data_IF_009341325857
#
_entry.id   IF_009341325857
#
_cell.length_a   1.000
_cell.length_b   1.000
_cell.length_c   1.000
_cell.angle_alpha   90.00
_cell.angle_beta   90.00
_cell.angle_gamma   90.00
#
_symmetry.space_group_name_H-M   'P 1'
#
loop_
_entity.id
_entity.type
_entity.pdbx_description
1 polymer ?
#
# COMPACT_ATOMS: atom_id res chain seq x y z
N UNK A 1 -6.14 -9.26 3.90
CA UNK A 1 -5.16 -9.36 3.20
C UNK A 1 -4.78 -10.61 2.03
N UNK A 2 -4.52 -10.38 0.37
CA UNK A 2 -4.19 -10.99 -0.23
C UNK A 2 -3.12 -11.92 -0.78
N UNK A 3 -3.03 -13.20 -0.82
CA UNK A 3 -1.77 -13.94 -1.17
C UNK A 3 -1.83 -13.85 -2.56
N UNK A 4 -0.62 -12.69 -2.99
CA UNK A 4 -0.29 -12.89 -4.26
C UNK A 4 1.15 -13.71 -4.52
N UNK A 5 1.72 -14.52 -3.35
CA UNK A 5 2.90 -15.23 -3.94
C UNK A 5 2.53 -16.18 -4.84
N UNK A 6 3.59 -16.79 -5.41
CA UNK A 6 2.69 -18.15 -6.30
C UNK A 6 4.45 -18.95 -6.11
N UNK A 7 4.44 -20.27 -5.72
CA UNK A 7 5.11 -21.55 -5.49
C UNK A 7 6.10 -21.67 -6.37
N UNK A 8 5.93 -21.40 -7.58
CA UNK A 8 7.01 -21.30 -8.90
C UNK A 8 7.36 -19.81 -9.51
N UNK A 9 6.92 -18.98 -8.64
CA UNK A 9 7.68 -17.66 -8.84
C UNK A 9 8.08 -17.18 -8.16
N UNK A 10 9.31 -16.80 -7.47
CA UNK A 10 10.13 -16.36 -6.00
C UNK A 10 10.54 -15.30 -6.47
N UNK A 11 9.85 -14.20 -7.44
CA UNK A 11 10.12 -12.50 -7.06
C UNK A 11 8.95 -12.04 -7.24
N UNK A 12 8.07 -12.82 -8.74
CA UNK A 12 6.89 -12.04 -9.69
C UNK A 12 5.40 -12.58 -9.08
N UNK A 13 5.08 -11.58 -8.45
CA UNK A 13 3.64 -11.98 -7.56
C UNK A 13 2.14 -11.75 -8.25
N UNK A 14 1.69 -12.22 -8.24
CA UNK A 14 0.02 -12.03 -9.40
C UNK A 14 -1.26 -12.22 -8.62
N UNK A 15 -2.19 -11.56 -8.94
CA UNK A 15 -3.38 -11.42 -8.37
C UNK A 15 -4.12 -12.08 -9.66
N UNK A 16 -5.25 -13.22 -9.21
CA UNK A 16 -6.07 -13.19 -10.40
C UNK A 16 -7.23 -12.67 -10.22
N UNK A 17 -8.39 -12.66 -11.84
CA UNK A 17 -9.48 -12.47 -11.77
C UNK A 17 -10.24 -12.97 -10.38
N UNK A 18 -10.66 -13.88 -10.05
CA UNK A 18 -11.05 -14.73 -8.97
C UNK A 18 -11.20 -14.02 -7.27
N UNK A 19 -9.31 -13.46 -7.14
CA UNK A 19 -9.15 -12.98 -6.24
C UNK A 19 -9.57 -11.45 -6.21
N UNK A 20 -9.58 -10.52 -7.61
CA UNK A 20 -9.81 -9.50 -7.86
C UNK A 20 -11.57 -9.23 -7.52
N UNK A 21 -12.14 -10.52 -8.10
CA UNK A 21 -13.13 -9.92 -7.88
C UNK A 21 -13.67 -10.14 -6.33
N UNK A 22 -13.46 -11.30 -5.58
CA UNK A 22 -13.63 -11.90 -4.40
C UNK A 22 -13.12 -10.50 -3.19
N UNK A 23 -12.08 -9.83 -3.53
CA UNK A 23 -11.34 -8.88 -2.45
C UNK A 23 -13.06 -7.76 -3.14
N UNK A 24 -13.46 -7.32 -3.61
CA UNK A 24 -14.02 -6.30 -4.29
C UNK A 24 -15.75 -6.67 -3.68
N UNK A 25 -15.65 -7.84 -4.10
CA UNK A 25 -17.13 -8.22 -3.05
C UNK A 25 -16.77 -7.95 -1.35
N UNK A 26 -15.87 -8.59 -0.82
CA UNK A 26 -15.92 -8.38 0.21
C UNK A 26 -15.93 -6.51 1.02
N UNK A 27 -15.11 -5.66 0.04
CA UNK A 27 -15.23 -4.73 0.38
C UNK A 27 -16.43 -3.61 0.04
N UNK A 28 -17.38 -4.14 -0.77
CA UNK A 28 -18.55 -3.53 -1.23
C UNK A 28 -19.35 -3.71 0.25
N UNK A 29 -19.08 -4.76 0.96
CA UNK A 29 -20.16 -5.04 2.21
C UNK A 29 -19.36 -3.95 3.55
N UNK A 30 -18.38 -3.14 3.49
CA UNK A 30 -17.63 -2.44 4.14
C UNK A 30 -18.59 -1.13 4.24
N UNK A 31 -18.85 -0.84 5.90
CA UNK A 31 -19.68 0.27 6.22
C UNK A 31 -18.84 1.65 5.84
N UNK A 32 -19.89 2.78 5.63
CA UNK A 32 -19.29 4.55 5.51
C UNK A 32 -17.89 4.76 6.15
N UNK A 33 -17.98 4.34 7.20
CA UNK A 33 -17.16 4.71 8.60
C UNK A 33 -15.68 4.01 8.61
N UNK A 34 -15.63 2.58 7.87
CA UNK A 34 -14.51 2.12 7.73
C UNK A 34 -13.42 2.12 6.67
N UNK A 35 -12.05 2.88 7.12
CA UNK A 35 -11.29 2.65 6.00
C UNK A 35 -10.76 1.08 5.82
N UNK A 36 -10.69 1.36 4.05
CA UNK A 36 -10.94 0.30 2.77
C UNK A 36 -9.82 0.16 2.83
N UNK A 37 -8.80 -1.21 2.92
CA UNK A 37 -7.40 -1.55 2.83
C UNK A 37 -7.70 -2.53 2.26
N UNK A 38 -6.56 -2.70 1.02
CA UNK A 38 -6.17 -4.05 0.37
C UNK A 38 -4.79 -3.94 0.83
N UNK A 39 -3.94 -4.98 1.31
CA UNK A 39 -3.22 -5.31 1.37
C UNK A 39 -2.52 -7.05 0.38
N UNK A 40 -1.02 -6.31 -0.10
CA UNK A 40 -0.10 -7.07 -1.37
C UNK A 40 1.26 -7.24 -0.82
N UNK A 41 1.88 -8.51 -0.94
CA UNK A 41 2.88 -8.39 -0.94
C UNK A 41 4.03 -7.55 -2.26
N UNK A 42 3.66 -7.27 -3.34
CA UNK A 42 4.55 -6.76 -4.38
C UNK A 42 3.85 -5.20 -4.73
N UNK A 43 4.35 -4.50 -5.11
CA UNK A 43 3.97 -3.32 -5.25
C UNK A 43 2.78 -3.15 -6.11
N UNK A 44 1.56 -2.47 -6.62
CA UNK A 44 0.68 -1.97 -7.76
C UNK A 44 0.88 -0.54 -8.36
N UNK A 45 2.11 -0.17 -7.98
CA UNK A 45 2.60 1.12 -8.91
C UNK A 45 3.93 1.14 -7.81
N UNK A 46 5.06 1.66 -8.61
CA UNK A 46 6.11 2.22 -8.71
C UNK A 46 6.55 3.24 -8.91
N UNK A 47 7.68 3.87 -8.09
CA UNK A 47 8.08 5.15 -8.80
C UNK A 47 9.35 5.63 -9.06
N UNK A 48 10.22 4.40 -9.60
CA UNK A 48 11.39 4.27 -10.22
C UNK A 48 11.30 2.93 -11.20
N UNK A 49 11.63 3.31 -12.66
CA UNK A 49 11.99 2.38 -13.42
C UNK A 49 12.53 1.02 -13.26
N UNK A 50 13.54 1.13 -12.18
CA UNK A 50 14.07 -0.19 -12.05
C UNK A 50 13.04 -1.37 -11.57
N UNK A 51 12.25 -1.05 -10.47
CA UNK A 51 11.01 -1.74 -10.09
C UNK A 51 10.06 -2.14 -10.31
N UNK A 52 9.45 -1.42 -12.33
CA UNK A 52 8.83 -2.59 -12.85
C UNK A 52 8.72 -3.89 -12.84
N UNK A 53 9.61 -4.16 -13.29
CA UNK A 53 10.24 -5.62 -13.03
C UNK A 53 9.36 -6.42 -11.50
N UNK A 54 9.46 -5.77 -10.62
CA UNK A 54 8.87 -6.01 -9.29
C UNK A 54 7.18 -5.67 -9.53
N UNK A 55 6.69 -4.92 -10.35
CA UNK A 55 4.91 -4.55 -9.96
C UNK A 55 4.32 -6.27 -9.87
N UNK A 56 3.42 -5.94 -9.44
CA UNK A 56 2.38 -6.97 -9.08
C UNK A 56 1.46 -7.56 -10.73
N UNK A 57 1.35 -8.72 -11.00
CA UNK A 57 0.94 -9.17 -12.37
C UNK A 57 -0.04 -8.77 -12.08
N UNK A 58 -1.64 -8.44 -12.93
CA UNK A 58 -2.56 -8.34 -12.95
C UNK A 58 -3.29 -6.80 -11.94
N UNK A 59 -2.28 -6.28 -11.71
CA UNK A 59 -2.66 -4.68 -11.44
C UNK A 59 -3.20 -4.18 -11.59
N UNK A 60 -3.53 -3.78 -12.63
CA UNK A 60 -4.25 -2.56 -13.60
C UNK A 60 -5.74 -3.25 -13.44
N UNK A 61 -6.37 -4.64 -13.72
CA UNK A 61 -7.49 -4.51 -13.69
C UNK A 61 -7.70 -4.93 -11.77
N UNK A 62 -6.77 -4.94 -11.09
CA UNK A 62 -7.18 -5.05 -9.73
C UNK A 62 -7.90 -3.64 -9.15
N UNK A 63 -6.39 -2.86 -9.50
CA UNK A 63 -6.81 -1.14 -9.20
C UNK A 63 -8.07 -0.93 -9.76
N UNK A 64 -8.50 -1.08 -10.87
CA UNK A 64 -9.64 -0.55 -12.06
C UNK A 64 -11.14 -1.19 -10.65
N UNK A 65 -11.22 -2.26 -10.85
CA UNK A 65 -12.30 -3.18 -10.02
C UNK A 65 -12.55 -2.82 -8.59
N UNK A 66 -11.48 -2.63 -7.78
CA UNK A 66 -11.48 -2.40 -6.21
C UNK A 66 -11.47 -0.44 -6.06
N UNK A 67 -11.13 0.37 -7.24
CA UNK A 67 -11.42 1.20 -7.01
C UNK A 67 -12.95 1.56 -6.85
N UNK A 68 -13.65 0.97 -7.96
CA UNK A 68 -15.37 0.69 -8.31
C UNK A 68 -15.33 0.29 -6.91
N UNK A 69 -15.19 -0.59 -6.43
CA UNK A 69 -15.80 -1.64 -5.21
C UNK A 69 -15.43 -0.02 -3.88
N UNK A 70 -14.81 0.58 -3.84
CA UNK A 70 -14.38 1.80 -2.88
C UNK A 70 -13.44 1.44 -2.14
N UNK A 71 -11.98 0.42 -2.43
CA UNK A 71 -10.44 0.65 -1.61
C UNK A 71 -10.39 1.88 -1.73
N UNK A 72 -9.89 2.34 -0.40
CA UNK A 72 -8.97 3.77 -0.15
C UNK A 72 -7.69 3.60 -0.58
N UNK A 73 -7.38 2.26 0.32
CA UNK A 73 -5.68 2.11 0.07
C UNK A 73 -5.68 0.74 -0.39
N UNK A 74 -4.29 0.83 -1.09
CA UNK A 74 -3.30 -0.53 -1.24
C UNK A 74 -2.08 -0.61 -0.70
N UNK A 75 -2.00 -1.09 0.25
CA UNK A 75 -0.65 -1.56 0.78
C UNK A 75 0.06 -2.82 0.31
N UNK A 76 1.62 -2.39 -0.16
CA UNK A 76 2.41 -3.36 -0.56
C UNK A 76 3.63 -3.30 0.29
N UNK A 77 4.97 -4.34 -0.45
CA UNK A 77 5.95 -4.27 0.26
C UNK A 77 7.69 -4.60 -0.88
N UNK A 78 8.01 -5.58 -0.66
CA UNK A 78 8.82 -6.61 -1.76
C UNK A 78 10.43 -5.47 -1.68
N UNK A 79 9.64 -4.40 -2.34
CA UNK A 79 10.83 -3.34 -2.82
C UNK A 79 11.72 -2.82 -1.56
N UNK A 80 11.81 -3.04 -0.41
CA UNK A 80 12.09 -1.69 0.57
C UNK A 80 12.00 -0.22 0.62
N UNK A 81 11.35 -0.07 -0.74
CA UNK A 81 10.96 1.61 -0.75
C UNK A 81 9.90 2.06 -0.31
N UNK A 82 9.89 2.90 0.58
CA UNK A 82 8.64 3.77 1.24
C UNK A 82 8.21 4.63 0.97
N UNK A 83 7.33 4.27 0.38
CA UNK A 83 6.39 6.00 -0.28
C UNK A 83 4.74 5.74 -0.26
N UNK A 84 4.26 7.13 -0.27
CA UNK A 84 2.56 7.03 -0.89
C UNK A 84 2.51 7.56 -1.80
N UNK A 85 1.78 6.65 -2.81
CA UNK A 85 1.58 7.74 -4.25
C UNK A 85 0.09 7.02 -4.41
N UNK A 86 -0.68 8.84 -4.94
CA UNK A 86 -1.95 8.54 -5.66
C UNK A 86 -2.13 7.64 -6.87
N UNK A 87 -2.93 6.62 -6.82
CA UNK A 87 -3.38 5.88 -8.09
C UNK A 87 -4.16 6.87 -9.08
N UNK A 88 -3.87 7.12 -10.42
CA UNK A 88 -4.16 7.73 -11.11
C UNK A 88 -4.04 6.98 -12.53
N UNK A 89 -5.24 7.17 -13.81
CA UNK A 89 -6.72 7.80 -13.57
C UNK A 89 -7.44 6.45 -12.88
N UNK A 90 -8.49 6.52 -12.16
CA UNK A 90 -8.98 5.24 -11.12
C UNK A 90 -10.78 5.96 -11.27
N UNK A 91 -11.58 5.06 -11.13
CA UNK A 91 -13.23 5.99 -10.98
C UNK A 91 -12.88 6.39 -9.87
N UNK A 92 -12.60 6.33 -8.89
CA UNK A 92 -12.34 7.14 -7.24
C UNK A 92 -10.79 6.67 -6.87
N UNK A 93 -10.73 7.78 -5.83
CA UNK A 93 -9.36 8.04 -5.02
C UNK A 93 -9.19 7.33 -4.91
N UNK A 94 -7.62 6.36 -4.80
CA UNK A 94 -7.12 5.48 -4.25
C UNK A 94 -5.67 5.76 -4.30
N UNK A 95 -5.04 4.93 -3.21
CA UNK A 95 -3.50 5.18 -2.93
C UNK A 95 -2.75 3.79 -2.67
N UNK A 96 -1.29 4.12 -3.25
CA UNK A 96 -0.42 3.07 -3.15
C UNK A 96 0.13 3.47 -1.71
N UNK A 97 0.48 3.04 -0.74
CA UNK A 97 1.08 2.69 0.38
C UNK A 97 1.83 1.14 0.55
N UNK A 98 3.33 1.64 0.07
CA UNK A 98 4.48 1.25 0.14
C UNK A 98 5.29 0.82 1.68
N UNK A 99 5.48 0.05 1.86
CA UNK A 99 6.34 -0.19 3.02
C UNK A 99 7.98 -0.31 2.75
N UNK A 100 9.31 0.22 3.68
CA UNK A 100 10.05 -0.22 3.43
C UNK A 100 10.23 -1.52 4.53
N UNK A 101 11.47 -1.53 5.23
CA UNK A 101 12.13 -2.82 5.77
C UNK A 101 11.83 -2.34 7.39
N UNK A 102 11.40 -2.90 8.07
CA UNK A 102 11.59 -2.91 9.66
C UNK A 102 13.21 -3.19 9.85
N UNK A 103 13.55 -4.17 9.74
CA UNK A 103 14.48 -4.99 10.60
C UNK A 103 15.22 -5.71 9.49
N UNK A 104 15.39 -5.29 8.20
CA UNK A 104 16.46 -6.47 7.13
C UNK A 104 17.52 -5.70 7.18
N UNK A 105 18.69 -6.42 6.85
CA UNK A 105 20.15 -5.46 6.63
C UNK A 105 20.36 -5.48 5.28
N UNK A 106 18.94 -5.86 4.67
CA UNK A 106 18.72 -5.38 2.74
C UNK A 106 18.28 -4.12 3.20
N UNK A 107 18.74 -3.36 3.45
CA UNK A 107 18.69 -1.73 3.20
C UNK A 107 18.89 -1.54 1.63
N UNK A 108 17.79 -0.70 1.13
CA UNK A 108 17.82 -0.25 -0.01
C UNK A 108 18.47 0.81 -0.17
N UNK A 109 19.88 1.70 -1.36
CA UNK A 109 20.40 2.64 -1.18
C UNK A 109 19.27 3.76 -1.18
N UNK A 110 19.17 5.28 -0.10
CA UNK A 110 18.53 6.02 0.02
C UNK A 110 17.70 5.77 0.83
N UNK A 111 17.15 4.65 1.14
CA UNK A 111 15.89 3.80 2.09
C UNK A 111 16.41 3.44 3.85
N UNK A 112 16.69 4.01 4.61
CA UNK A 112 16.73 2.91 5.63
C UNK A 112 15.66 2.23 6.16
N UNK A 113 15.71 1.29 7.01
CA UNK A 113 15.04 0.89 7.72
C UNK A 113 13.13 1.60 8.14
N UNK A 114 12.32 1.27 7.95
CA UNK A 114 11.35 2.41 7.86
C UNK A 114 9.89 1.48 8.00
N UNK A 115 8.99 2.08 9.12
CA UNK A 115 7.62 1.38 9.24
C UNK A 115 7.07 2.28 8.94
N UNK A 116 5.58 2.44 8.40
CA UNK A 116 4.45 3.27 8.51
C UNK A 116 3.66 2.91 9.40
N UNK A 117 3.05 4.13 9.72
CA UNK A 117 1.86 4.07 11.09
C UNK A 117 0.69 4.62 10.64
N UNK A 118 -0.41 4.29 10.09
CA UNK A 118 -1.65 4.74 9.85
C UNK A 118 -2.27 4.89 11.21
N UNK A 119 -2.88 6.31 10.69
CA UNK A 119 -4.03 6.94 11.97
C UNK A 119 -5.26 7.32 11.21
N UNK A 120 -6.23 6.55 11.58
CA UNK A 120 -7.53 6.75 11.15
C UNK A 120 -8.72 6.74 12.13
N UNK A 121 -9.72 7.77 11.99
CA UNK A 121 -11.30 7.46 13.10
C UNK A 121 -10.52 8.90 14.24
N UNK A 122 -10.56 8.46 15.65
CA UNK A 122 -10.93 9.60 16.16
C UNK A 122 -8.64 10.02 16.65
N UNK A 123 -8.02 9.39 16.25
CA UNK A 123 -6.97 9.84 16.26
C UNK A 123 -6.08 10.43 15.26
N UNK A 124 -7.14 10.52 14.10
CA UNK A 124 -6.37 12.02 12.55
C UNK A 124 -7.77 12.91 12.53
N UNK A 125 -7.62 14.07 11.39
CA UNK A 125 -8.49 14.36 10.94
C UNK A 125 -9.48 14.08 10.39
N UNK A 126 -10.81 14.90 10.47
CA UNK A 126 -12.13 14.18 10.31
C UNK A 126 -11.75 14.00 8.39
N UNK A 127 -12.29 12.55 8.31
CA UNK A 127 -12.24 11.88 6.95
C UNK A 127 -11.11 11.84 6.19
N UNK A 128 -9.82 12.01 7.50
CA UNK A 128 -8.23 11.70 6.71
C UNK A 128 -7.71 10.60 7.33
N UNK A 129 -7.08 9.95 6.36
CA UNK A 129 -6.08 8.69 7.16
C UNK A 129 -4.86 9.46 7.09
N UNK A 130 -4.00 9.91 8.44
CA UNK A 130 -2.47 10.38 8.14
C UNK A 130 -1.67 8.68 8.12
N UNK A 131 -0.83 8.93 7.66
CA UNK A 131 0.28 7.68 7.17
C UNK A 131 1.25 8.35 7.45
N UNK A 132 2.16 8.01 8.76
CA UNK A 132 3.63 8.60 9.34
C UNK A 132 4.48 7.74 8.93
N UNK A 133 5.44 7.92 8.46
CA UNK A 133 6.61 7.53 7.68
C UNK A 133 7.99 7.64 8.92
N UNK A 134 8.48 6.41 9.42
CA UNK A 134 9.21 6.33 10.75
C UNK A 134 10.28 5.86 9.93
N UNK A 135 11.75 6.47 10.45
CA UNK A 135 12.99 6.21 9.69
C UNK A 135 13.69 5.54 10.83
N UNK A 136 14.28 4.60 10.93
CA UNK A 136 15.31 3.74 11.35
C UNK A 136 16.94 4.94 11.78
N UNK A 137 17.17 5.68 12.42
CA UNK A 137 18.59 6.33 12.82
C UNK A 137 19.02 5.84 14.12
N UNK A 138 20.43 4.88 13.37
CA UNK A 138 21.34 4.06 13.27
C UNK A 138 22.20 5.19 14.58
N UNK A 139 22.41 6.44 14.50
CA UNK A 139 22.67 6.97 15.90
C UNK A 139 22.33 7.40 16.88
N UNK A 140 21.03 7.23 17.04
CA UNK A 140 19.50 6.93 18.16
C UNK A 140 19.06 5.51 18.57
N UNK A 141 19.62 5.16 17.68
CA UNK A 141 19.08 3.28 18.04
C UNK A 141 17.61 3.62 18.16
N UNK A 142 16.91 4.22 17.25
CA UNK A 142 15.78 4.55 17.68
C UNK A 142 14.68 4.78 16.31
N UNK A 143 13.98 4.38 15.90
CA UNK A 143 12.65 5.25 14.32
C UNK A 143 12.37 6.63 14.85
N UNK A 144 12.31 7.56 13.85
CA UNK A 144 12.00 8.60 13.84
C UNK A 144 10.99 9.19 12.86
N UNK A 145 10.05 10.24 13.13
CA UNK A 145 8.80 10.17 12.39
C UNK A 145 9.87 11.38 10.98
N UNK A 146 10.08 11.05 9.81
CA UNK A 146 10.60 11.75 8.96
C UNK A 146 9.61 12.39 7.62
N UNK A 147 8.65 11.76 8.25
CA UNK A 147 7.16 12.51 7.37
C UNK A 147 5.69 12.05 7.96
N UNK A 148 5.10 12.85 6.96
CA UNK A 148 3.29 12.84 7.49
C UNK A 148 2.30 12.84 5.83
N UNK A 149 2.13 11.71 5.53
CA UNK A 149 1.22 12.14 4.13
C UNK A 149 -0.59 11.97 4.76
N UNK A 150 -0.91 13.24 4.35
CA UNK A 150 -3.04 13.14 4.11
C UNK A 150 -3.41 12.19 3.08
N UNK A 151 -3.88 11.48 3.09
CA UNK A 151 -5.17 11.32 2.22
C UNK A 151 -6.67 11.10 2.43
N UNK A 152 -7.16 11.81 2.04
CA UNK A 152 -8.67 11.69 1.68
C UNK A 152 -9.50 10.80 1.04
N UNK A 153 -9.54 9.43 1.43
CA UNK A 153 -10.65 8.85 1.15
C UNK A 153 -12.06 9.46 0.59
N UNK A 154 -12.45 8.86 -0.67
CA UNK A 154 -13.63 9.31 -1.12
C UNK A 154 -14.88 8.99 -0.20
N UNK A 155 -15.65 9.34 0.23
CA UNK A 155 -16.91 8.67 0.98
C UNK A 155 -18.35 8.89 -0.43
N UNK A 156 -18.92 8.25 -0.14
CA UNK A 156 -20.03 8.41 -1.22
C UNK A 156 -21.40 8.93 0.24
#
# INVERSE_FOLDING_TARGET
>A
CVNTTRAWRHKNGEVSAIQIERVARIIGEARDAQLRVVVVHQPVAVTRAEDVKNQLRGYAAALQRWSTAGVDLVMGGHIHLPYVKALQPLARPMWAVQAGTAVSSRVRKGAPNTVNLLRWGKDSPSGCCQIEQWDFLAANQSFVRAGVTEVRPSRV
#
